data_IF_070112020175
#
_entry.id   IF_070112020175
#
_cell.length_a   1.000
_cell.length_b   1.000
_cell.length_c   1.000
_cell.angle_alpha   90.00
_cell.angle_beta   90.00
_cell.angle_gamma   90.00
#
_symmetry.space_group_name_H-M   'P 1'
#
loop_
_entity.id
_entity.type
_entity.pdbx_description
1 polymer ?
#
# COMPACT_ATOMS: atom_id res chain seq x y z
N UNK A 1 -14.97 -0.99 -28.42
CA UNK A 1 -15.51 -2.61 -27.14
C UNK A 1 -14.71 -2.86 -26.32
N UNK A 2 -13.38 -3.38 -26.90
CA UNK A 2 -12.39 -4.19 -26.11
C UNK A 2 -11.92 -3.56 -25.13
N UNK A 3 -11.23 -2.23 -25.07
CA UNK A 3 -10.73 -1.03 -24.50
C UNK A 3 -11.50 -0.91 -22.70
N UNK A 4 -12.88 -0.86 -23.35
CA UNK A 4 -13.71 -0.22 -22.32
C UNK A 4 -13.93 -1.95 -21.89
N UNK A 5 -13.91 -2.63 -22.52
CA UNK A 5 -14.56 -4.00 -21.40
C UNK A 5 -13.26 -4.31 -20.37
N UNK A 6 -12.50 -4.29 -21.21
CA UNK A 6 -10.84 -4.40 -20.77
C UNK A 6 -10.58 -3.20 -19.11
N UNK A 7 -10.58 -2.29 -19.62
CA UNK A 7 -10.98 -1.60 -18.43
C UNK A 7 -11.94 -1.61 -17.13
N UNK A 8 -12.95 -2.20 -17.56
CA UNK A 8 -14.16 -2.14 -16.81
C UNK A 8 -13.22 -3.19 -15.60
N UNK A 9 -12.98 -4.90 -16.87
CA UNK A 9 -12.15 -5.99 -16.16
C UNK A 9 -11.00 -5.57 -14.99
N UNK A 10 -10.29 -4.48 -15.11
CA UNK A 10 -9.40 -4.24 -14.76
C UNK A 10 -9.45 -3.56 -13.39
N UNK A 11 -11.07 -2.37 -13.43
CA UNK A 11 -11.59 -2.33 -12.02
C UNK A 11 -12.32 -3.37 -11.48
N UNK A 12 -12.95 -4.43 -11.62
CA UNK A 12 -13.03 -4.87 -11.10
C UNK A 12 -12.11 -5.95 -10.21
N UNK A 13 -10.87 -6.46 -11.24
CA UNK A 13 -9.89 -6.84 -10.40
C UNK A 13 -8.92 -6.48 -9.69
N UNK A 14 -8.45 -5.32 -9.94
CA UNK A 14 -7.93 -4.41 -9.37
C UNK A 14 -8.44 -2.98 -8.83
N UNK A 15 -9.58 -2.80 -7.71
CA UNK A 15 -10.56 -1.16 -7.82
C UNK A 15 -9.56 -0.23 -6.84
N UNK A 16 -8.31 -0.64 -6.32
CA UNK A 16 -7.04 0.37 -5.95
C UNK A 16 -6.27 0.52 -6.46
N UNK A 17 -5.75 0.22 -7.92
CA UNK A 17 -4.77 0.17 -8.58
C UNK A 17 -3.64 -0.13 -7.64
N UNK A 18 -3.76 -1.09 -6.85
CA UNK A 18 -2.30 -1.49 -6.56
C UNK A 18 -1.12 -2.05 -6.87
N UNK A 19 -2.42 -3.26 -7.34
CA UNK A 19 -1.45 -4.05 -8.32
C UNK A 19 -0.56 -3.42 -9.45
N UNK A 20 -1.31 -2.54 -10.50
CA UNK A 20 -1.04 -1.81 -11.48
C UNK A 20 -0.01 -0.89 -10.95
N UNK A 21 0.04 -0.15 -10.27
CA UNK A 21 0.90 0.61 -9.24
C UNK A 21 2.24 -0.06 -8.74
N UNK A 22 2.03 -1.19 -8.80
CA UNK A 22 3.36 -2.45 -8.33
C UNK A 22 3.90 -2.97 -9.16
N UNK A 23 3.22 -3.27 -10.60
CA UNK A 23 3.58 -3.75 -11.35
C UNK A 23 4.53 -2.60 -12.01
N UNK A 24 3.66 -1.65 -12.16
CA UNK A 24 4.87 0.10 -12.99
C UNK A 24 6.13 -0.16 -12.26
N UNK A 25 5.91 -0.09 -10.68
CA UNK A 25 7.17 0.38 -10.00
C UNK A 25 8.14 -1.03 -10.33
N UNK A 26 7.52 -2.06 -10.51
CA UNK A 26 8.52 -3.22 -10.77
C UNK A 26 8.98 -3.58 -11.69
N UNK A 27 8.97 -2.80 -12.88
CA UNK A 27 9.26 -2.71 -14.41
C UNK A 27 10.29 -1.45 -14.64
N UNK A 28 9.73 -0.51 -13.79
CA UNK A 28 10.72 0.57 -13.84
C UNK A 28 12.01 -0.08 -12.84
N UNK A 29 12.31 -0.74 -11.80
CA UNK A 29 12.92 -1.25 -11.27
C UNK A 29 13.72 -2.26 -12.12
N UNK A 30 13.19 -3.49 -12.73
CA UNK A 30 13.87 -4.00 -13.63
C UNK A 30 14.81 -3.58 -14.81
N UNK A 31 13.93 -2.58 -14.99
CA UNK A 31 14.69 -1.69 -16.61
C UNK A 31 15.96 -1.10 -15.76
N UNK A 32 16.11 -0.36 -14.80
CA UNK A 32 17.02 0.16 -14.21
C UNK A 32 18.08 -0.96 -13.81
N UNK A 33 17.84 -1.86 -13.11
CA UNK A 33 18.82 -3.25 -12.79
C UNK A 33 19.26 -3.91 -14.03
N UNK A 34 18.55 -3.91 -14.97
CA UNK A 34 19.52 -4.29 -16.35
C UNK A 34 20.86 -3.45 -16.95
N UNK A 35 20.51 -2.19 -16.53
CA UNK A 35 21.15 -1.10 -17.53
C UNK A 35 22.38 -1.67 -16.00
N UNK A 36 22.37 -1.74 -14.88
CA UNK A 36 23.54 -1.76 -14.06
C UNK A 36 23.71 -3.26 -14.19
N UNK A 37 23.08 -4.00 -14.38
CA UNK A 37 23.52 -5.21 -14.95
C UNK A 37 24.74 -5.37 -15.88
N UNK A 38 23.95 -4.68 -17.17
CA UNK A 38 25.49 -4.42 -18.15
C UNK A 38 26.48 -3.55 -17.87
N UNK A 39 26.37 -2.75 -17.23
CA UNK A 39 27.23 -1.78 -16.86
C UNK A 39 28.25 -2.44 -15.98
N UNK A 40 27.69 -3.21 -14.75
CA UNK A 40 28.47 -3.01 -13.95
C UNK A 40 29.37 -4.82 -13.99
N UNK A 41 28.86 -5.16 -14.91
CA UNK A 41 28.68 -6.93 -15.05
C UNK A 41 29.10 -7.81 -13.96
N UNK A 42 28.26 -7.98 -12.59
CA UNK A 42 28.63 -8.41 -11.11
C UNK A 42 29.02 -9.78 -11.77
N UNK A 43 29.88 -10.37 -10.73
CA UNK A 43 30.47 -11.88 -11.13
C UNK A 43 29.98 -12.59 -10.77
N UNK A 44 28.83 -12.67 -9.44
CA UNK A 44 28.01 -13.70 -9.55
C UNK A 44 26.44 -13.34 -9.87
N UNK A 45 25.85 -13.81 -11.48
CA UNK A 45 24.45 -13.14 -11.42
C UNK A 45 23.36 -14.10 -10.63
N UNK A 46 23.58 -15.07 -9.99
CA UNK A 46 22.83 -15.36 -8.91
C UNK A 46 22.23 -14.95 -7.60
N UNK A 47 23.98 -14.08 -7.35
CA UNK A 47 23.72 -12.77 -6.10
C UNK A 47 23.47 -11.80 -6.61
N UNK A 48 23.53 -11.34 -7.49
CA UNK A 48 22.66 -10.22 -7.80
C UNK A 48 21.17 -9.97 -8.11
N UNK A 49 20.50 -11.71 -7.78
CA UNK A 49 19.14 -11.34 -8.12
C UNK A 49 18.42 -11.46 -7.23
N UNK A 50 19.07 -12.22 -5.56
CA UNK A 50 18.61 -12.74 -4.51
C UNK A 50 17.56 -11.59 -4.11
N UNK A 51 18.22 -10.11 -3.75
CA UNK A 51 17.24 -8.90 -3.41
C UNK A 51 16.02 -8.79 -3.95
N UNK A 52 15.78 -9.08 -5.13
CA UNK A 52 14.34 -9.06 -5.58
C UNK A 52 13.43 -9.93 -4.84
N UNK A 53 13.14 -10.95 -4.65
CA UNK A 53 12.95 -12.23 -3.65
C UNK A 53 12.06 -11.43 -3.11
N UNK A 54 12.56 -10.53 -2.29
CA UNK A 54 12.17 -9.79 -1.11
C UNK A 54 12.34 -8.29 -0.90
N UNK A 55 12.34 -7.82 -2.22
CA UNK A 55 11.73 -6.52 -2.52
C UNK A 55 9.94 -6.57 -2.92
N UNK A 56 9.23 -7.75 -3.28
CA UNK A 56 8.23 -8.15 -2.79
C UNK A 56 7.16 -7.83 -1.80
N UNK A 57 8.23 -8.18 -0.39
CA UNK A 57 7.32 -7.56 1.22
C UNK A 57 7.56 -6.16 0.95
N UNK A 58 8.09 -5.01 0.66
CA UNK A 58 8.29 -4.05 0.90
C UNK A 58 6.85 -3.05 0.26
N UNK A 59 6.20 -3.66 -0.90
CA UNK A 59 4.67 -3.54 -1.29
C UNK A 59 3.60 -4.13 -0.38
N UNK A 60 3.77 -4.39 0.28
CA UNK A 60 3.06 -5.32 1.25
C UNK A 60 2.02 -4.02 1.99
N UNK A 61 0.99 -3.49 2.45
CA UNK A 61 0.12 -3.54 3.31
C UNK A 61 0.52 -3.01 4.82
N UNK A 62 0.98 -4.54 5.10
CA UNK A 62 1.47 -4.11 6.64
C UNK A 62 1.89 -3.60 6.99
N UNK A 63 3.32 -3.00 6.32
CA UNK A 63 4.30 -2.11 7.00
C UNK A 63 3.27 -0.22 7.06
N UNK A 64 2.61 0.32 7.93
CA UNK A 64 1.96 1.00 7.73
C UNK A 64 3.04 3.13 7.65
N UNK A 65 3.91 2.65 7.31
CA UNK A 65 5.03 3.64 7.37
C UNK A 65 6.28 3.09 6.33
N UNK A 66 6.81 4.08 6.01
CA UNK A 66 7.73 4.60 5.41
C UNK A 66 9.05 4.24 5.78
N UNK A 67 9.40 4.63 6.81
CA UNK A 67 10.58 4.16 8.14
C UNK A 67 10.80 3.10 8.41
N UNK A 68 9.63 2.11 8.49
CA UNK A 68 9.45 0.81 8.80
C UNK A 68 9.37 -0.26 7.79
N UNK A 69 9.66 0.43 6.10
CA UNK A 69 10.14 -0.40 5.07
C UNK A 69 11.20 -0.14 4.27
N UNK A 70 11.81 1.27 4.79
CA UNK A 70 13.16 1.13 4.60
C UNK A 70 13.83 0.42 5.27
N UNK A 71 13.60 0.03 6.88
CA UNK A 71 14.24 -0.61 8.38
C UNK A 71 13.80 -2.36 7.70
N UNK A 72 12.68 -2.70 7.07
CA UNK A 72 12.64 -3.93 6.28
C UNK A 72 13.63 -4.36 5.08
N UNK A 73 14.15 -3.26 4.19
CA UNK A 73 14.76 -3.66 3.21
C UNK A 73 16.37 -3.63 3.15
N UNK A 74 16.78 -2.64 4.22
CA UNK A 74 17.36 -2.42 4.87
C UNK A 74 18.33 -4.38 6.15
N UNK A 75 17.49 -4.89 6.53
CA UNK A 75 17.16 -5.59 7.24
C UNK A 75 17.49 -6.87 6.20
N UNK A 76 16.51 -7.17 5.48
CA UNK A 76 16.24 -8.06 4.52
C UNK A 76 17.96 -8.25 3.58
N UNK A 77 18.50 -6.78 3.17
CA UNK A 77 19.55 -7.12 2.01
C UNK A 77 20.75 -7.55 3.50
N UNK A 78 20.61 -7.13 4.65
CA UNK A 78 21.59 -7.97 5.52
C UNK A 78 21.48 -9.20 4.91
N UNK A 79 20.49 -9.64 6.21
CA UNK A 79 20.33 -10.66 5.93
C UNK A 79 20.61 -11.61 4.66
N UNK A 80 20.12 -11.40 4.09
CA UNK A 80 20.36 -11.98 2.64
C UNK A 80 22.00 -12.18 2.53
N UNK A 81 22.62 -11.18 2.57
CA UNK A 81 23.65 -11.06 2.27
C UNK A 81 24.59 -12.11 3.39
N UNK A 82 24.02 -11.69 4.30
CA UNK A 82 24.89 -12.49 5.72
C UNK A 82 24.35 -14.06 5.57
N UNK A 83 23.34 -14.31 5.46
CA UNK A 83 23.09 -16.14 5.02
C UNK A 83 23.89 -16.46 3.73
N UNK A 84 23.40 -15.93 2.67
CA UNK A 84 24.11 -16.24 1.36
C UNK A 84 25.47 -16.55 1.70
N UNK A 85 26.53 -15.56 2.31
CA UNK A 85 27.65 -15.73 1.92
C UNK A 85 28.09 -16.86 3.10
N UNK A 86 27.89 -16.78 4.76
CA UNK A 86 28.10 -17.86 5.61
C UNK A 86 27.43 -19.07 5.10
N UNK A 87 26.04 -19.12 4.56
CA UNK A 87 26.17 -20.75 3.51
C UNK A 87 26.58 -21.43 3.52
N UNK A 88 27.10 -20.23 2.22
CA UNK A 88 28.34 -20.75 0.66
C UNK A 88 29.59 -21.25 1.61
N UNK A 89 30.02 -21.01 2.30
CA UNK A 89 31.49 -20.71 3.28
C UNK A 89 31.64 -21.51 4.27
N UNK A 90 30.46 -22.36 4.66
CA UNK A 90 30.36 -23.33 6.03
C UNK A 90 29.52 -24.65 5.20
N UNK A 91 29.19 -24.39 3.92
CA UNK A 91 28.26 -25.65 3.65
C UNK A 91 29.11 -26.93 2.75
N UNK A 92 30.79 -26.74 2.97
CA UNK A 92 31.69 -27.87 2.78
C UNK A 92 31.78 -28.71 3.90
N UNK A 93 31.36 -28.28 4.98
CA UNK A 93 31.41 -29.33 6.20
C UNK A 93 29.98 -29.42 6.32
N UNK A 94 29.60 -30.41 6.00
CA UNK A 94 28.13 -30.64 6.13
C UNK A 94 27.49 -30.85 7.15
N UNK A 95 28.51 -31.47 8.40
CA UNK A 95 27.52 -32.01 9.65
C UNK A 95 27.77 -30.35 10.49
N UNK A 96 28.58 -29.48 10.43
CA UNK A 96 28.46 -28.40 11.13
C UNK A 96 27.17 -27.42 9.95
N UNK A 97 27.07 -27.22 9.05
CA UNK A 97 26.32 -26.67 8.23
C UNK A 97 25.09 -26.78 8.68
N UNK A 98 24.35 -28.17 9.20
CA UNK A 98 23.16 -28.44 9.68
C UNK A 98 23.06 -27.65 11.38
N UNK A 99 23.91 -27.93 11.86
CA UNK A 99 24.12 -27.03 13.06
C UNK A 99 23.54 -25.50 13.24
N UNK A 100 24.41 -25.39 12.38
CA UNK A 100 25.02 -23.35 11.59
C UNK A 100 23.40 -23.08 11.14
N UNK A 101 23.25 -23.97 10.43
CA UNK A 101 21.89 -23.79 9.88
C UNK A 101 20.89 -23.70 10.70
N UNK A 102 20.90 -24.16 11.82
CA UNK A 102 19.38 -24.38 12.93
C UNK A 102 19.57 -23.11 13.77
N UNK A 103 20.82 -22.97 14.17
CA UNK A 103 21.38 -21.97 14.91
C UNK A 103 20.68 -20.17 13.79
N UNK A 104 21.19 -20.10 12.67
CA UNK A 104 20.82 -19.36 11.97
C UNK A 104 19.32 -19.22 11.93
N UNK A 105 18.36 -20.29 11.52
CA UNK A 105 17.36 -20.32 11.73
C UNK A 105 16.78 -20.12 13.03
N UNK A 106 17.50 -20.21 13.96
CA UNK A 106 16.46 -19.68 15.41
C UNK A 106 16.88 -18.08 16.03
N UNK A 107 18.17 -18.00 15.26
CA UNK A 107 18.96 -16.20 15.29
C UNK A 107 17.72 -15.16 14.36
N UNK A 108 17.73 -15.69 12.72
CA UNK A 108 16.56 -14.63 12.57
C UNK A 108 15.29 -14.46 12.64
N UNK A 109 14.77 -15.96 12.93
CA UNK A 109 13.28 -16.34 14.13
C UNK A 109 13.19 -15.31 14.78
N UNK A 110 13.95 -15.04 16.05
CA UNK A 110 14.00 -13.87 17.46
C UNK A 110 14.18 -12.97 16.73
N UNK A 111 15.04 -12.72 15.80
CA UNK A 111 14.77 -11.12 15.30
C UNK A 111 13.78 -10.86 14.30
N UNK A 112 13.85 -11.57 13.23
CA UNK A 112 12.04 -11.15 12.48
C UNK A 112 11.14 -11.09 13.61
N UNK A 113 10.42 -11.78 14.71
CA UNK A 113 9.55 -11.85 16.22
C UNK A 113 9.56 -10.23 16.70
N UNK A 114 10.72 -9.97 17.09
CA UNK A 114 11.03 -8.90 17.55
C UNK A 114 10.85 -7.59 16.82
N UNK A 115 11.09 -7.56 15.62
CA UNK A 115 11.64 -6.29 15.09
C UNK A 115 10.47 -6.04 13.83
N UNK A 116 10.30 -7.26 13.55
CA UNK A 116 8.74 -7.79 11.84
C UNK A 116 8.04 -8.75 12.38
N UNK A 117 7.26 -8.46 13.48
CA UNK A 117 6.35 -9.72 13.81
C UNK A 117 5.24 -10.34 12.83
N UNK A 118 4.86 -8.85 12.18
CA UNK A 118 3.48 -9.38 10.88
C UNK A 118 4.15 -10.07 9.83
N UNK A 119 5.27 -10.13 9.46
CA UNK A 119 6.25 -10.68 8.70
C UNK A 119 7.24 -12.01 8.70
N UNK A 120 6.05 -13.15 9.92
CA UNK A 120 6.95 -14.29 9.95
C UNK A 120 7.57 -14.90 9.30
N UNK A 121 6.98 -15.16 7.32
CA UNK A 121 7.43 -15.70 6.60
C UNK A 121 8.85 -15.37 6.23
N UNK A 122 9.25 -13.48 6.59
CA UNK A 122 10.57 -13.44 6.05
C UNK A 122 11.40 -13.73 6.19
N UNK A 123 11.71 -15.22 7.54
CA UNK A 123 12.53 -16.07 8.43
C UNK A 123 12.83 -17.01 6.75
N UNK A 124 12.11 -17.65 6.67
CA UNK A 124 11.83 -19.00 5.32
C UNK A 124 12.48 -18.63 4.25
N UNK A 125 11.73 -17.18 3.74
CA UNK A 125 12.19 -16.31 2.27
C UNK A 125 13.94 -16.04 2.39
N UNK A 126 14.45 -15.72 3.80
CA UNK A 126 16.01 -15.56 3.68
C UNK A 126 16.61 -16.64 3.38
N UNK A 127 16.38 -17.43 4.25
CA UNK A 127 16.74 -19.12 4.40
C UNK A 127 16.69 -19.86 2.97
N UNK A 128 15.60 -19.51 2.02
CA UNK A 128 15.56 -20.27 0.70
C UNK A 128 16.43 -19.24 -0.19
N UNK A 129 15.99 -17.90 -0.02
CA UNK A 129 17.13 -16.92 -1.24
C UNK A 129 18.63 -17.30 -0.55
N UNK A 130 19.51 -17.48 0.38
CA UNK A 130 20.41 -17.89 1.06
C UNK A 130 20.75 -19.28 0.63
N UNK A 131 20.19 -20.21 0.26
CA UNK A 131 20.43 -22.19 -0.18
C UNK A 131 20.70 -21.69 -1.38
N UNK A 132 20.33 -20.51 -2.46
CA UNK A 132 20.57 -20.87 -3.70
C UNK A 132 22.31 -20.76 -4.32
N UNK A 133 22.70 -19.78 -3.51
CA UNK A 133 24.23 -19.49 -3.70
C UNK A 133 24.84 -21.01 -3.23
N UNK A 134 24.47 -22.09 -2.96
CA UNK A 134 24.98 -23.33 -1.93
C UNK A 134 25.81 -23.87 -3.26
N UNK A 135 25.41 -23.75 -4.76
CA UNK A 135 25.69 -24.72 -5.98
C UNK A 135 26.67 -23.61 -6.34
N UNK A 136 27.67 -22.74 -6.01
CA UNK A 136 28.79 -22.20 -6.60
C UNK A 136 30.05 -22.56 -6.29
N UNK A 137 30.67 -22.67 -7.60
CA UNK A 137 31.89 -22.73 -7.90
C UNK A 137 32.92 -22.07 -7.29
N UNK A 138 34.27 -22.28 -7.04
CA UNK A 138 34.63 -23.27 -6.49
C UNK A 138 33.90 -23.04 -4.71
N UNK A 139 34.16 -24.22 -4.15
CA UNK A 139 33.74 -23.84 -2.76
C UNK A 139 34.04 -23.33 -1.71
N UNK A 140 33.71 -22.74 -0.78
CA UNK A 140 34.26 -21.52 0.47
C UNK A 140 35.62 -20.82 -0.47
N UNK A 141 35.72 -20.04 -1.44
CA UNK A 141 36.44 -19.32 -1.45
C UNK A 141 35.99 -17.97 -0.87
N UNK A 142 37.20 -17.07 -0.69
CA UNK A 142 36.55 -15.98 -0.13
C UNK A 142 36.68 -15.02 -1.44
N UNK A 143 37.24 -15.19 -2.96
CA UNK A 143 36.85 -14.41 -3.79
C UNK A 143 35.45 -14.17 -4.43
N UNK A 144 35.12 -15.48 -3.99
CA UNK A 144 33.49 -16.30 -4.62
C UNK A 144 32.76 -15.04 -3.52
N UNK A 145 33.02 -15.03 -2.23
CA UNK A 145 32.41 -14.95 -0.92
C UNK A 145 32.16 -12.77 -1.36
N UNK A 146 33.34 -12.69 -1.82
CA UNK A 146 33.54 -10.93 -1.67
C UNK A 146 32.55 -10.99 -2.98
N UNK A 147 32.75 -11.61 -4.50
CA UNK A 147 31.59 -11.40 -5.31
C UNK A 147 30.33 -11.55 -4.79
N UNK A 148 29.60 -11.99 -4.29
CA UNK A 148 28.70 -12.49 -3.75
C UNK A 148 28.01 -11.03 -3.13
N UNK A 149 28.85 -10.95 -1.79
CA UNK A 149 28.69 -9.30 -1.48
C UNK A 149 28.31 -8.48 -2.26
N UNK A 150 29.25 -8.31 -3.06
CA UNK A 150 29.36 -6.95 -4.08
C UNK A 150 28.13 -6.82 -5.00
N UNK A 151 27.69 -8.42 -5.29
CA UNK A 151 26.43 -8.24 -6.34
C UNK A 151 25.05 -8.05 -5.68
N UNK A 152 25.14 -8.69 -4.24
CA UNK A 152 23.96 -8.20 -3.24
C UNK A 152 23.78 -6.87 -3.19
N UNK A 153 25.14 -6.71 -2.71
CA UNK A 153 24.97 -4.81 -1.91
C UNK A 153 24.49 -3.91 -3.57
N UNK A 154 25.33 -4.69 -4.74
CA UNK A 154 25.36 -3.31 -5.76
C UNK A 154 23.56 -3.78 -6.36
N UNK A 155 23.04 -4.79 -6.68
CA UNK A 155 21.50 -5.01 -6.87
C UNK A 155 20.66 -4.26 -5.69
N UNK A 156 21.15 -4.48 -3.85
CA UNK A 156 19.51 -3.60 -3.05
C UNK A 156 20.26 -2.49 -3.11
N UNK A 157 21.19 -1.43 -3.27
CA UNK A 157 21.63 -0.27 -3.34
C UNK A 157 20.43 0.33 -4.40
N UNK A 158 20.82 -0.41 -5.61
CA UNK A 158 20.29 -0.08 -7.08
C UNK A 158 18.72 0.49 -6.70
N UNK A 159 18.16 -1.27 -5.94
CA UNK A 159 16.64 -1.13 -5.42
C UNK A 159 16.43 -0.02 -4.83
N UNK A 160 17.13 0.40 -3.45
CA UNK A 160 16.75 1.56 -2.79
C UNK A 160 16.87 3.26 -3.58
N UNK A 161 18.18 3.06 -4.14
CA UNK A 161 17.39 4.44 -5.01
C UNK A 161 16.54 4.44 -5.78
N UNK A 162 15.88 3.37 -6.88
CA UNK A 162 15.18 3.10 -7.50
C UNK A 162 13.93 3.11 -6.61
N UNK A 163 13.28 2.97 -5.75
CA UNK A 163 12.34 2.96 -5.07
C UNK A 163 12.41 4.17 -3.83
N UNK A 164 13.14 4.99 -4.03
CA UNK A 164 13.39 6.84 -3.14
C UNK A 164 12.58 7.55 -4.91
N UNK A 165 13.37 7.02 -5.61
CA UNK A 165 13.00 8.07 -7.07
C UNK A 165 11.69 7.65 -7.47
N UNK A 166 11.22 6.67 -7.56
CA UNK A 166 9.68 5.92 -8.30
C UNK A 166 8.82 7.12 -7.29
N UNK A 167 7.68 7.84 -8.00
CA UNK A 167 7.01 8.73 -7.46
C UNK A 167 5.54 7.84 -6.39
N UNK A 168 5.56 8.51 -5.83
CA UNK A 168 4.73 7.61 -4.38
C UNK A 168 3.02 7.91 -5.07
N UNK A 169 2.67 6.79 -5.54
CA UNK A 169 1.33 6.65 -5.92
C UNK A 169 0.05 6.43 -4.71
N UNK A 170 0.54 6.10 -3.68
CA UNK A 170 -0.47 5.66 -2.37
C UNK A 170 -1.63 6.58 -2.64
N UNK A 171 -1.33 7.79 -2.75
CA UNK A 171 -2.79 8.86 -2.67
C UNK A 171 -3.85 8.58 -3.86
N UNK A 172 -3.41 7.90 -4.74
CA UNK A 172 -4.25 7.32 -5.85
C UNK A 172 -5.29 6.60 -5.17
N UNK A 173 -4.45 5.43 -4.87
CA UNK A 173 -4.82 3.91 -3.81
C UNK A 173 -5.78 4.41 -2.91
N UNK A 174 -5.41 5.25 -2.05
CA UNK A 174 -6.27 6.37 -1.04
C UNK A 174 -7.26 6.84 -1.46
N UNK A 175 -7.42 7.65 -2.91
CA UNK A 175 -8.31 8.38 -3.58
C UNK A 175 -9.37 7.06 -4.04
N UNK A 176 -8.88 5.97 -4.72
CA UNK A 176 -10.09 4.63 -5.08
C UNK A 176 -10.43 4.45 -4.32
N UNK A 177 -9.87 3.86 -2.54
CA UNK A 177 -10.55 3.61 -1.68
C UNK A 177 -11.68 4.26 -1.54
N UNK A 178 -11.29 5.79 -0.83
CA UNK A 178 -12.56 6.66 -0.77
C UNK A 178 -13.48 6.48 -1.49
N UNK A 179 -13.39 6.89 -2.94
CA UNK A 179 -14.49 6.63 -3.82
C UNK A 179 -15.72 5.50 -3.55
N UNK A 180 -14.66 4.24 -3.58
CA UNK A 180 -15.00 2.89 -3.62
C UNK A 180 -16.25 2.87 -2.13
N UNK A 181 -15.98 3.60 -0.99
CA UNK A 181 -16.22 3.93 -0.04
C UNK A 181 -17.57 4.67 -0.14
N UNK A 182 -17.18 5.90 -0.70
CA UNK A 182 -18.57 6.87 -0.84
C UNK A 182 -19.55 6.30 -1.77
N UNK A 183 -19.33 5.16 -2.55
CA UNK A 183 -20.31 4.83 -3.85
C UNK A 183 -21.17 3.63 -2.86
N UNK A 184 -20.44 3.15 -1.94
CA UNK A 184 -21.61 1.97 -0.90
C UNK A 184 -21.85 3.24 0.19
N UNK A 185 -21.71 3.77 0.52
CA UNK A 185 -22.34 5.42 1.22
C UNK A 185 -23.49 5.60 0.82
N UNK A 186 -23.32 5.92 -0.92
CA UNK A 186 -24.70 6.12 -1.49
C UNK A 186 -25.94 5.73 -1.79
N UNK A 187 -25.33 3.92 -1.76
CA UNK A 187 -26.05 2.89 -1.33
C UNK A 187 -26.82 2.71 -0.41
N UNK A 188 -26.09 2.92 0.81
CA UNK A 188 -26.49 2.59 1.64
C UNK A 188 -28.07 3.62 2.39
N UNK A 189 -27.21 4.91 1.65
CA UNK A 189 -28.57 6.10 2.05
C UNK A 189 -29.56 5.95 1.15
N UNK A 190 -29.38 5.26 0.05
CA UNK A 190 -30.66 4.91 -0.79
C UNK A 190 -31.71 3.68 -0.83
N UNK A 191 -30.50 2.34 0.08
CA UNK A 191 -31.13 1.09 0.87
C UNK A 191 -32.29 1.79 2.10
N UNK A 192 -31.93 2.99 2.61
CA UNK A 192 -31.92 3.39 3.86
C UNK A 192 -33.31 4.05 3.67
N UNK A 193 -33.83 4.83 2.41
CA UNK A 193 -34.64 5.70 1.56
C UNK A 193 -35.87 4.85 1.45
N UNK A 194 -35.68 3.36 1.23
CA UNK A 194 -36.74 2.93 0.13
C UNK A 194 -36.96 1.60 1.17
N UNK A 195 -36.80 1.59 2.24
CA UNK A 195 -37.37 0.77 3.51
C UNK A 195 -37.07 -0.92 3.38
N UNK A 196 -35.90 -0.69 2.48
CA UNK A 196 -35.77 -2.15 1.88
C UNK A 196 -34.58 -2.87 2.86
N UNK A 197 -35.17 -3.84 3.56
CA UNK A 197 -34.52 -4.38 5.17
C UNK A 197 -32.81 -4.51 4.93
N UNK A 198 -32.40 -4.04 5.48
CA UNK A 198 -30.82 -3.69 5.72
C UNK A 198 -30.15 -5.30 5.33
N UNK A 199 -29.48 -5.45 4.34
CA UNK A 199 -28.24 -5.96 4.10
C UNK A 199 -27.50 -5.76 4.51
N UNK A 200 -26.52 -6.05 5.32
CA UNK A 200 -25.40 -5.89 6.12
C UNK A 200 -24.33 -5.93 5.25
N UNK A 201 -23.85 -4.48 4.61
CA UNK A 201 -22.88 -4.59 3.47
C UNK A 201 -21.75 -4.36 4.42
N UNK A 202 -21.26 -5.65 4.09
CA UNK A 202 -19.55 -6.27 4.66
C UNK A 202 -18.87 -5.26 3.82
N UNK A 203 -18.77 -4.82 2.75
CA UNK A 203 -17.84 -3.83 1.51
C UNK A 203 -17.94 -2.59 2.32
N UNK A 204 -18.44 -1.81 3.14
CA UNK A 204 -18.06 -0.19 2.94
C UNK A 204 -16.87 -0.85 4.47
N UNK A 205 -17.02 -1.43 5.16
CA UNK A 205 -15.69 -1.69 5.99
C UNK A 205 -14.67 -1.63 5.12
N UNK A 206 -14.52 -2.78 4.70
CA UNK A 206 -13.35 -3.02 3.77
C UNK A 206 -12.64 -2.03 2.94
N UNK A 207 -13.45 -0.95 1.89
CA UNK A 207 -13.28 0.48 1.51
C UNK A 207 -11.98 1.37 2.27
N UNK A 208 -13.16 1.03 3.69
CA UNK A 208 -13.00 2.49 4.63
C UNK A 208 -11.81 1.98 5.50
N UNK A 209 -11.40 0.12 5.46
CA UNK A 209 -9.89 -0.01 6.21
C UNK A 209 -9.06 0.41 4.96
N UNK A 210 -8.81 -0.13 4.32
CA UNK A 210 -7.92 0.54 2.99
C UNK A 210 -7.83 2.18 3.08
N UNK A 211 -8.47 2.59 2.91
CA UNK A 211 -8.70 4.28 3.04
C UNK A 211 -7.26 4.12 4.32
N UNK A 212 -7.72 3.95 5.55
CA UNK A 212 -6.75 3.88 6.87
C UNK A 212 -5.66 3.14 6.52
N UNK A 213 -5.14 2.26 6.02
CA UNK A 213 -4.23 1.95 5.74
C UNK A 213 -3.24 2.43 4.73
N UNK A 214 -3.80 2.65 3.58
CA UNK A 214 -2.44 3.57 2.77
C UNK A 214 -2.79 5.26 2.94
N UNK A 215 -3.78 5.33 4.21
CA UNK A 215 -3.83 7.46 4.31
C UNK A 215 -2.10 7.11 5.41
N UNK A 216 -1.62 6.36 6.18
CA UNK A 216 -0.53 6.62 6.74
C UNK A 216 0.87 6.65 5.32
N UNK A 217 0.22 6.26 4.32
CA UNK A 217 1.74 5.71 2.96
C UNK A 217 1.47 7.27 2.37
N UNK A 218 0.19 7.77 2.22
CA UNK A 218 -0.10 9.13 1.83
C UNK A 218 1.37 9.91 2.19
N UNK A 219 2.18 10.70 0.71
CA UNK A 219 3.41 11.65 0.96
C UNK A 219 2.57 12.89 2.21
N UNK A 220 3.39 13.18 2.84
CA UNK A 220 3.61 13.99 3.73
C UNK A 220 2.45 15.70 3.26
N UNK A 221 3.19 16.14 1.95
CA UNK A 221 2.52 17.18 1.87
C UNK A 221 0.79 17.54 1.71
N UNK A 222 0.02 15.79 1.54
CA UNK A 222 -1.38 15.49 1.51
C UNK A 222 -1.69 14.91 2.32
N UNK A 223 -0.91 14.46 3.80
CA UNK A 223 -1.67 13.80 4.54
C UNK A 223 -2.63 14.32 5.36
N UNK A 224 -2.49 15.45 6.10
CA UNK A 224 -3.45 16.09 6.50
C UNK A 224 -4.93 16.20 5.79
N UNK A 225 -5.08 16.94 4.49
CA UNK A 225 -5.96 16.99 3.74
C UNK A 225 -6.77 15.78 3.36
N UNK A 226 -6.01 14.89 3.52
CA UNK A 226 -6.77 13.54 2.97
C UNK A 226 -7.04 13.04 4.76
N UNK A 227 -6.73 12.68 5.44
CA UNK A 227 -6.91 12.73 6.50
C UNK A 227 -8.46 13.62 7.26
N UNK A 228 -8.01 14.72 6.74
CA UNK A 228 -9.24 15.52 7.19
C UNK A 228 -10.72 14.86 6.42
N UNK A 229 -10.35 14.66 4.80
CA UNK A 229 -11.43 14.25 4.00
C UNK A 229 -12.28 13.00 4.49
N UNK A 230 -11.34 11.74 4.78
CA UNK A 230 -11.44 10.63 5.36
C UNK A 230 -12.75 10.82 6.61
N UNK A 231 -12.02 11.44 7.65
CA UNK A 231 -12.75 11.77 8.95
C UNK A 231 -14.45 12.28 8.93
N UNK A 232 -14.00 13.68 8.23
CA UNK A 232 -15.72 13.87 7.94
C UNK A 232 -16.58 13.68 6.96
N UNK A 233 -15.88 12.75 6.20
CA UNK A 233 -16.94 11.72 5.59
C UNK A 233 -17.61 10.38 6.29
N UNK A 234 -16.72 9.71 7.14
CA UNK A 234 -17.05 9.23 8.21
C UNK A 234 -17.96 9.57 9.07
N UNK A 235 -17.51 10.73 9.12
CA UNK A 235 -18.43 11.31 10.44
C UNK A 235 -19.81 11.71 10.15
N UNK A 236 -19.97 12.00 8.90
CA UNK A 236 -21.32 12.13 7.88
C UNK A 236 -21.84 10.58 8.05
N UNK A 237 -21.23 9.39 7.70
CA UNK A 237 -21.76 8.52 7.99
C UNK A 237 -22.28 8.01 9.28
N UNK A 238 -21.32 8.11 10.26
CA UNK A 238 -22.02 7.69 11.83
C UNK A 238 -23.29 8.58 12.37
N UNK A 239 -23.33 9.63 11.64
CA UNK A 239 -24.56 10.84 11.85
C UNK A 239 -25.55 10.70 11.53
N UNK A 240 -25.37 9.98 10.18
CA UNK A 240 -26.75 9.53 9.17
C UNK A 240 -27.24 8.57 10.02
N UNK A 241 -26.97 7.34 10.37
CA UNK A 241 -27.04 6.42 11.03
C UNK A 241 -27.35 6.56 12.33
N UNK A 242 -27.17 7.39 13.03
CA UNK A 242 -27.77 8.24 14.61
C UNK A 242 -29.16 9.19 13.91
N UNK A 243 -29.38 9.68 13.07
CA UNK A 243 -30.40 10.61 12.18
C UNK A 243 -31.41 9.64 11.76
N UNK A 244 -31.28 8.43 11.32
CA UNK A 244 -32.09 7.65 11.02
C UNK A 244 -33.44 7.17 12.39
N UNK A 245 -32.35 7.09 13.49
CA UNK A 245 -32.89 6.63 14.72
C UNK A 245 -34.30 7.61 15.39
N UNK A 246 -33.61 9.33 15.03
CA UNK A 246 -34.13 10.30 15.42
C UNK A 246 -35.46 10.65 14.83
N UNK A 247 -35.23 11.23 13.02
CA UNK A 247 -36.22 11.79 12.36
C UNK A 247 -35.39 11.55 10.70
N UNK A 248 -36.27 10.99 9.84
CA UNK A 248 -35.84 10.58 8.30
C UNK A 248 -36.33 11.73 7.82
N UNK A 249 -35.98 12.56 7.53
CA UNK A 249 -36.30 13.27 6.28
C UNK A 249 -35.87 13.19 5.04
N UNK A 250 -36.43 12.70 3.88
CA UNK A 250 -36.07 12.32 2.88
C UNK A 250 -34.92 13.35 2.12
N UNK A 251 -35.79 14.42 2.01
CA UNK A 251 -35.38 15.41 1.08
C UNK A 251 -33.90 15.91 1.56
N UNK A 252 -33.49 15.62 2.89
CA UNK A 252 -32.35 16.01 3.30
C UNK A 252 -31.23 14.79 2.80
N UNK A 253 -31.80 13.65 3.23
CA UNK A 253 -31.15 12.43 2.98
C UNK A 253 -30.12 12.31 1.24
N UNK A 254 -31.29 13.33 0.44
CA UNK A 254 -31.24 12.83 -1.23
C UNK A 254 -30.33 13.94 -1.08
N UNK A 255 -30.44 15.37 -0.61
CA UNK A 255 -29.40 16.04 -0.90
C UNK A 255 -27.79 15.75 -0.35
N UNK A 256 -27.97 15.15 0.81
CA UNK A 256 -26.58 14.03 1.48
C UNK A 256 -25.84 13.97 0.44
N UNK A 257 -26.72 12.86 -0.02
CA UNK A 257 -26.28 11.62 -1.37
C UNK A 257 -25.92 12.48 -2.48
N UNK A 258 -26.40 13.52 -2.67
CA UNK A 258 -26.19 14.46 -4.13
C UNK A 258 -24.97 14.86 -4.08
N UNK A 259 -24.76 15.34 -2.84
CA UNK A 259 -23.30 16.01 -2.42
C UNK A 259 -22.30 15.03 -2.59
N UNK A 260 -22.65 14.03 -1.64
CA UNK A 260 -21.16 12.37 -1.93
C UNK A 260 -21.20 12.28 -3.44
N UNK A 261 -22.29 12.05 -3.96
CA UNK A 261 -21.97 11.69 -5.47
C UNK A 261 -21.19 12.34 -6.36
N UNK A 262 -21.28 14.07 -6.15
CA UNK A 262 -20.90 15.14 -6.94
C UNK A 262 -19.10 15.08 -6.76
N UNK A 263 -19.12 14.58 -4.85
CA UNK A 263 -17.78 14.57 -4.71
C UNK A 263 -16.76 13.60 -5.42
N UNK A 264 -17.31 12.52 -5.07
CA UNK A 264 -17.19 10.81 -5.98
C UNK A 264 -16.57 11.16 -7.40
N UNK A 265 -17.23 11.79 -8.61
CA UNK A 265 -17.36 12.25 -9.18
C UNK A 265 -15.95 12.92 -9.46
N UNK A 266 -15.62 14.04 -9.29
CA UNK A 266 -14.73 15.00 -9.20
C UNK A 266 -13.66 14.89 -8.37
N UNK A 267 -13.65 13.14 -7.34
CA UNK A 267 -12.43 12.75 -6.85
C UNK A 267 -11.61 11.76 -8.00
N UNK A 268 -12.03 11.59 -9.50
CA UNK A 268 -11.61 10.68 -10.39
C UNK A 268 -10.74 11.61 -11.08
N UNK A 269 -11.33 12.64 -11.64
CA UNK A 269 -10.55 14.08 -12.04
C UNK A 269 -9.75 14.72 -11.53
N UNK A 270 -9.38 14.59 -10.07
CA UNK A 270 -8.90 15.20 -9.34
C UNK A 270 -9.13 16.87 -9.32
N UNK A 271 -10.51 17.05 -9.56
CA UNK A 271 -10.95 18.38 -9.97
C UNK A 271 -11.69 19.12 -8.65
N UNK A 272 -11.31 19.95 -7.97
CA UNK A 272 -12.01 21.22 -7.16
C UNK A 272 -13.71 21.07 -7.19
N UNK A 273 -14.12 21.09 -6.57
CA UNK A 273 -16.01 20.82 -5.94
C UNK A 273 -15.94 22.16 -5.53
N UNK A 274 -17.46 22.90 -6.15
CA UNK A 274 -18.19 23.94 -5.49
C UNK A 274 -18.71 23.50 -4.16
N UNK A 275 -18.81 25.12 -3.38
CA UNK A 275 -19.50 23.84 -2.17
C UNK A 275 -20.79 23.33 -1.62
N UNK A 276 -20.80 22.58 -1.06
CA UNK A 276 -22.02 21.42 -1.29
C UNK A 276 -23.47 22.44 -0.94
N UNK A 277 -24.26 22.07 -1.97
CA UNK A 277 -25.51 22.61 -2.20
C UNK A 277 -26.59 21.67 -1.31
N UNK A 278 -27.32 22.64 -0.25
CA UNK A 278 -28.45 21.41 0.72
C UNK A 278 -29.43 22.03 0.32
N UNK A 279 -30.35 21.73 -0.49
CA UNK A 279 -32.54 22.29 -0.70
C UNK A 279 -32.93 22.55 0.43
N UNK A 280 -32.51 22.39 1.97
CA UNK A 280 -33.53 22.30 2.50
C UNK A 280 -32.49 23.00 3.87
N UNK A 281 -33.45 23.86 5.10
CA UNK A 281 -32.27 23.87 5.91
C UNK A 281 -32.38 23.39 7.05
N UNK A 282 -30.85 22.60 7.46
CA UNK A 282 -31.41 21.93 8.66
C UNK A 282 -31.64 22.25 9.81
N UNK A 283 -32.60 21.30 10.14
CA UNK A 283 -33.39 21.52 11.49
C UNK A 283 -32.98 21.23 12.89
N UNK A 284 -31.97 20.02 12.92
CA UNK A 284 -31.66 19.53 14.12
C UNK A 284 -30.33 19.87 13.93
N UNK A 285 -29.76 19.44 15.18
CA UNK A 285 -28.32 19.12 15.22
C UNK A 285 -27.25 18.76 14.40
N UNK A 286 -27.80 17.44 14.30
CA UNK A 286 -27.18 16.79 13.88
C UNK A 286 -26.98 16.87 12.31
N UNK A 287 -28.15 17.17 11.55
CA UNK A 287 -27.95 17.77 10.58
C UNK A 287 -27.10 19.36 10.10
N UNK A 288 -27.23 19.91 11.08
CA UNK A 288 -26.55 20.99 10.91
C UNK A 288 -24.63 20.34 10.99
N UNK A 289 -24.56 19.64 11.82
CA UNK A 289 -23.25 19.07 11.91
C UNK A 289 -23.02 18.30 10.62
N UNK A 290 -23.55 17.38 10.07
CA UNK A 290 -23.32 16.93 8.56
C UNK A 290 -23.45 17.72 7.54
N UNK A 291 -23.87 19.29 7.41
CA UNK A 291 -23.55 20.48 6.79
C UNK A 291 -22.26 20.82 6.78
N UNK A 292 -21.88 21.08 8.05
CA UNK A 292 -20.26 21.34 8.62
C UNK A 292 -19.25 20.54 8.25
N UNK A 293 -19.85 18.97 8.44
CA UNK A 293 -19.02 17.91 7.82
C UNK A 293 -18.82 17.93 6.04
N UNK A 294 -19.66 17.99 5.67
CA UNK A 294 -19.83 18.40 3.87
C UNK A 294 -19.03 19.61 3.57
N UNK A 295 -19.12 20.82 3.90
CA UNK A 295 -18.30 22.10 4.13
C UNK A 295 -16.89 21.59 4.12
N UNK A 296 -16.39 20.79 5.14
CA UNK A 296 -14.92 20.48 5.65
C UNK A 296 -15.05 19.75 4.73
N UNK A 297 -15.78 18.38 4.38
CA UNK A 297 -14.89 17.78 3.50
C UNK A 297 -14.68 18.22 1.95
N UNK A 298 -15.38 19.03 1.47
CA UNK A 298 -14.99 19.69 0.18
C UNK A 298 -13.92 20.67 0.40
N UNK A 299 -13.93 21.36 1.30
CA UNK A 299 -12.98 22.22 1.10
C UNK A 299 -11.15 21.87 1.86
N UNK A 300 -11.23 20.34 2.39
CA UNK A 300 -10.00 19.82 2.21
C UNK A 300 -9.69 19.10 0.75
N UNK A 301 -10.75 19.07 0.59
CA UNK A 301 -10.92 17.72 -1.35
C UNK A 301 -10.32 19.22 -2.20
N UNK A 302 -10.69 20.56 -1.80
CA UNK A 302 -9.86 21.27 -2.80
C UNK A 302 -8.94 21.69 -2.82
N UNK A 303 -8.31 21.79 -1.32
CA UNK A 303 -6.97 21.83 -1.07
C UNK A 303 -5.84 20.42 -1.55
N UNK A 304 -6.86 19.73 -1.80
CA UNK A 304 -6.16 18.69 -1.60
C UNK A 304 -5.69 18.21 -3.45
N UNK A 305 -7.04 18.74 -4.20
CA UNK A 305 -6.24 19.16 -5.52
C UNK A 305 -5.52 20.23 -6.23
N UNK A 306 -5.43 21.39 -5.29
CA UNK A 306 -4.40 22.27 -5.07
C UNK A 306 -3.12 21.90 -5.00
N UNK A 307 -2.47 21.09 -4.09
CA UNK A 307 -1.39 20.82 -3.77
C UNK A 307 -0.97 19.63 -4.95
N UNK A 308 -1.48 19.05 -5.41
CA UNK A 308 -1.53 18.35 -6.63
C UNK A 308 -0.96 19.08 -7.48
N UNK A 309 -1.27 20.43 -7.93
CA UNK A 309 -0.89 20.72 -9.15
C UNK A 309 0.03 21.96 -9.09
N UNK A 310 0.28 21.96 -7.70
CA UNK A 310 1.59 22.71 -6.60
C UNK A 310 2.49 21.86 -6.69
#
# INVERSE_FOLDING_TARGET
MFISRFKNWLEEVDPYTIQRGALHKALFIAIVITYVYWFFLPVNYLSFILPFFIVSLYETPILSSFKKKEQLLLFSSLAVTFVSVSFYLVYPFRGTFFFFSLFVLAGLYFLVLRYFYALKSLVMLVLSTGTIVLGTEPEANLQIAYGIISSVALSSITVMICLKVFPNQYLRVWNKALQGFIKYFEEDIENALLENNRRFIKEPIIHFEMVRNYQRLVGKKYLLSSYRVAVYIRNIQISLDNLYYEQKTEIFWRSVKTNLNHLRLNMDSYTPCPPPKIDFPPQTKLQHYIVDCLNRAFAHWNNLCRLRHS
#
